data_IF_943759830176
#
_entry.id   IF_943759830176
#
_cell.length_a   1.000
_cell.length_b   1.000
_cell.length_c   1.000
_cell.angle_alpha   90.00
_cell.angle_beta   90.00
_cell.angle_gamma   90.00
#
_symmetry.space_group_name_H-M   'P 1'
#
loop_
_entity.id
_entity.type
_entity.pdbx_description
1 polymer ?
#
# COMPACT_ATOMS: atom_id res chain seq x y z
N UNK A 1 -5.14 38.40 -48.03
CA UNK A 1 -6.07 38.16 -46.51
C UNK A 1 -6.88 37.24 -46.33
N UNK A 2 -6.88 36.08 -45.74
CA UNK A 2 -7.85 34.68 -45.93
C UNK A 2 -7.88 33.96 -44.72
N UNK A 3 -8.84 34.77 -44.07
CA UNK A 3 -9.21 33.95 -42.48
C UNK A 3 -9.93 32.73 -42.66
N UNK A 4 -8.51 31.63 -42.22
CA UNK A 4 -8.80 30.25 -41.82
C UNK A 4 -9.73 30.02 -40.66
N UNK A 5 -11.15 30.01 -40.55
CA UNK A 5 -11.89 29.26 -39.89
C UNK A 5 -11.67 27.67 -39.02
N UNK A 6 -11.18 28.13 -38.13
CA UNK A 6 -11.22 26.57 -37.64
C UNK A 6 -12.23 25.91 -37.04
N UNK A 7 -12.88 24.94 -37.31
CA UNK A 7 -13.86 24.42 -36.90
C UNK A 7 -13.79 23.60 -35.59
N UNK A 8 -14.10 23.67 -34.71
CA UNK A 8 -14.25 22.72 -33.73
C UNK A 8 -15.06 21.71 -33.72
N UNK A 9 -14.51 20.84 -33.76
CA UNK A 9 -15.54 19.41 -33.58
C UNK A 9 -15.91 18.92 -31.94
N UNK A 10 -16.93 18.63 -31.93
CA UNK A 10 -17.37 18.64 -30.12
C UNK A 10 -16.93 16.84 -29.94
N UNK A 11 -16.11 16.93 -29.19
CA UNK A 11 -15.95 15.94 -28.05
C UNK A 11 -17.27 14.70 -27.65
N UNK A 12 -16.84 13.44 -27.82
CA UNK A 12 -18.06 12.63 -27.60
C UNK A 12 -18.42 12.58 -26.33
N UNK A 13 -19.75 13.09 -25.71
CA UNK A 13 -20.09 12.78 -24.63
C UNK A 13 -19.95 11.08 -23.81
N UNK A 14 -19.44 10.93 -22.69
CA UNK A 14 -19.28 9.68 -22.15
C UNK A 14 -20.97 9.24 -21.94
N UNK A 15 -21.26 8.10 -22.92
CA UNK A 15 -22.47 7.35 -22.45
C UNK A 15 -22.54 6.59 -21.07
N UNK A 16 -23.49 6.68 -20.33
CA UNK A 16 -23.76 6.30 -19.17
C UNK A 16 -24.79 5.26 -19.53
N UNK A 17 -23.75 3.94 -18.96
CA UNK A 17 -24.55 2.32 -19.45
C UNK A 17 -25.07 2.31 -18.35
N UNK A 18 -26.54 2.54 -17.82
CA UNK A 18 -27.65 1.77 -16.84
C UNK A 18 -27.64 0.04 -17.25
N UNK A 19 -27.03 0.06 -16.11
CA UNK A 19 -26.58 -1.59 -15.93
C UNK A 19 -28.12 -1.65 -15.39
N UNK A 20 -28.89 -2.98 -15.55
CA UNK A 20 -29.88 -3.11 -14.74
C UNK A 20 -29.65 -3.87 -13.31
N UNK A 21 -30.40 -3.55 -12.10
CA UNK A 21 -30.20 -4.05 -11.05
C UNK A 21 -31.19 -5.39 -11.19
N UNK A 22 -30.40 -6.52 -11.02
CA UNK A 22 -31.02 -7.78 -11.02
C UNK A 22 -31.10 -7.92 -9.79
N UNK A 23 -32.54 -8.29 -9.60
CA UNK A 23 -33.30 -8.78 -8.37
C UNK A 23 -32.31 -9.85 -7.62
N UNK A 24 -32.23 -9.63 -6.13
CA UNK A 24 -32.02 -10.78 -5.17
C UNK A 24 -32.72 -11.98 -5.17
N UNK A 25 -32.98 -13.03 -5.81
CA UNK A 25 -33.16 -14.19 -5.18
C UNK A 25 -32.57 -14.70 -3.95
N UNK A 26 -34.00 -14.59 -2.90
CA UNK A 26 -33.40 -15.22 -1.59
C UNK A 26 -33.48 -17.07 -1.55
N UNK A 27 -32.21 -17.21 -1.14
CA UNK A 27 -32.52 -18.78 -0.97
C UNK A 27 -33.04 -19.08 -0.04
N UNK A 28 -34.46 -20.04 -0.66
CA UNK A 28 -35.36 -20.65 1.01
C UNK A 28 -34.18 -21.65 1.40
N UNK A 29 -34.23 -21.34 2.70
CA UNK A 29 -33.92 -22.86 3.61
C UNK A 29 -35.02 -23.84 3.12
N UNK A 30 -34.68 -25.01 2.78
CA UNK A 30 -35.09 -26.43 2.74
C UNK A 30 -34.32 -27.61 3.97
N UNK A 31 -34.72 -27.40 5.40
CA UNK A 31 -34.89 -28.68 5.95
C UNK A 31 -35.00 -29.95 5.54
N UNK A 32 -34.03 -30.61 5.59
CA UNK A 32 -34.56 -32.19 5.04
C UNK A 32 -34.99 -32.78 6.35
N UNK A 33 -35.82 -33.35 5.54
CA UNK A 33 -37.23 -34.13 6.22
C UNK A 33 -36.68 -35.96 6.43
N UNK A 34 -37.04 -35.62 8.04
CA UNK A 34 -36.54 -37.23 8.52
C UNK A 34 -37.29 -38.23 8.14
N UNK A 35 -36.18 -39.26 7.84
CA UNK A 35 -37.01 -40.51 7.37
C UNK A 35 -37.73 -41.28 8.70
N UNK A 36 -38.89 -42.18 8.68
CA UNK A 36 -39.17 -42.68 9.58
C UNK A 36 -39.15 -44.32 9.51
N UNK A 37 -38.62 -44.71 10.35
CA UNK A 37 -38.88 -46.29 10.95
C UNK A 37 -39.73 -46.97 10.40
N UNK A 38 -39.44 -47.99 10.04
CA UNK A 38 -40.66 -49.34 9.93
C UNK A 38 -39.67 -50.18 10.68
N UNK A 39 -39.98 -50.84 12.03
CA UNK A 39 -40.98 -51.80 12.34
C UNK A 39 -40.95 -53.14 11.66
N UNK A 40 -40.16 -53.70 12.48
CA UNK A 40 -40.40 -54.93 13.70
C UNK A 40 -41.14 -56.15 12.76
N UNK A 41 -40.66 -57.44 12.23
CA UNK A 41 -41.46 -58.92 11.90
C UNK A 41 -40.56 -59.54 12.35
N UNK A 42 -41.11 -60.41 13.67
CA UNK A 42 -40.59 -61.48 14.51
C UNK A 42 -41.32 -62.73 14.21
N UNK A 43 -41.14 -63.61 13.84
CA UNK A 43 -41.16 -65.04 13.38
C UNK A 43 -40.40 -65.60 14.53
N UNK A 44 -41.19 -67.28 14.71
CA UNK A 44 -40.20 -68.19 15.90
C UNK A 44 -39.68 -69.08 15.18
N UNK A 45 -38.80 -69.75 16.29
CA UNK A 45 -37.88 -70.81 16.61
C UNK A 45 -39.12 -72.32 15.90
N UNK A 46 -38.15 -73.44 15.40
CA UNK A 46 -38.06 -74.63 16.33
C UNK A 46 -36.97 -75.02 16.83
N UNK A 47 -37.00 -75.64 17.91
CA UNK A 47 -35.45 -76.06 18.34
C UNK A 47 -34.98 -77.63 18.18
N UNK A 48 -33.60 -77.65 17.37
CA UNK A 48 -33.09 -78.96 17.97
C UNK A 48 -32.06 -79.37 18.48
N UNK A 49 -31.48 -80.38 19.30
CA UNK A 49 -30.84 -80.52 20.20
C UNK A 49 -29.40 -80.80 19.60
N UNK A 50 -28.61 -80.16 20.29
CA UNK A 50 -26.98 -80.47 19.80
C UNK A 50 -26.35 -81.93 20.16
N UNK A 51 -25.44 -82.48 19.31
CA UNK A 51 -24.76 -83.46 19.34
C UNK A 51 -23.57 -82.73 20.48
N UNK A 52 -22.92 -83.65 21.20
CA UNK A 52 -22.05 -83.76 22.19
C UNK A 52 -20.64 -83.69 21.56
N UNK A 53 -20.00 -83.12 21.30
CA UNK A 53 -19.03 -83.03 20.92
C UNK A 53 -17.63 -82.47 21.68
N UNK A 54 -16.90 -83.79 22.27
CA UNK A 54 -16.04 -83.45 23.19
C UNK A 54 -14.72 -82.40 22.43
N UNK A 55 -13.79 -81.99 23.22
CA UNK A 55 -12.93 -80.85 23.00
C UNK A 55 -11.51 -82.26 23.02
N UNK A 56 -11.36 -82.27 21.73
CA UNK A 56 -10.20 -82.72 21.61
C UNK A 56 -8.58 -81.37 21.75
N UNK A 57 -8.16 -81.55 22.58
CA UNK A 57 -7.22 -80.52 22.73
C UNK A 57 -5.98 -80.79 21.98
N UNK A 58 -6.45 -80.06 20.03
CA UNK A 58 -5.31 -79.86 19.13
C UNK A 58 -3.92 -78.73 19.83
N UNK A 59 -2.58 -79.54 20.02
CA UNK A 59 -1.41 -79.09 20.39
C UNK A 59 -1.42 -78.12 19.26
N UNK A 60 -0.96 -76.83 19.49
CA UNK A 60 -0.46 -76.11 18.01
C UNK A 60 0.78 -76.75 17.57
N UNK A 61 1.01 -77.31 16.53
CA UNK A 61 2.54 -77.54 15.96
C UNK A 61 2.67 -75.81 15.47
N UNK A 62 3.57 -75.79 16.28
CA UNK A 62 4.50 -74.79 15.17
C UNK A 62 5.41 -74.93 14.32
N UNK A 63 4.48 -75.03 12.96
CA UNK A 63 5.04 -74.92 11.79
C UNK A 63 5.79 -73.89 11.31
N UNK A 64 7.48 -74.08 11.40
CA UNK A 64 8.41 -73.07 11.03
C UNK A 64 8.10 -72.58 9.88
N UNK A 65 7.06 -71.23 9.59
CA UNK A 65 7.00 -70.50 8.83
C UNK A 65 8.12 -69.80 8.38
N UNK A 66 8.24 -70.74 6.46
CA UNK A 66 9.31 -70.25 5.18
C UNK A 66 9.22 -68.54 5.37
N UNK A 67 10.33 -67.88 5.02
CA UNK A 67 10.34 -66.50 5.56
C UNK A 67 9.96 -66.06 4.21
N UNK A 68 9.42 -66.75 3.42
CA UNK A 68 8.36 -65.96 1.75
C UNK A 68 6.81 -65.86 2.59
N UNK A 69 6.44 -66.40 3.12
CA UNK A 69 5.22 -66.72 3.62
C UNK A 69 4.97 -65.44 4.87
N UNK A 70 6.01 -65.30 5.67
CA UNK A 70 5.84 -63.90 6.55
C UNK A 70 5.92 -62.61 5.30
N UNK A 71 6.68 -62.31 4.24
CA UNK A 71 6.56 -61.50 3.08
C UNK A 71 4.98 -61.18 2.46
N UNK A 72 4.42 -61.99 2.54
CA UNK A 72 3.49 -62.47 1.78
C UNK A 72 2.49 -61.94 2.58
N UNK A 73 2.92 -62.39 3.92
CA UNK A 73 0.97 -61.85 4.75
C UNK A 73 1.72 -60.29 4.92
N UNK A 74 2.91 -60.02 5.31
CA UNK A 74 3.46 -58.42 5.20
C UNK A 74 3.30 -57.23 4.42
N UNK A 75 3.23 -57.74 3.24
CA UNK A 75 3.43 -56.71 2.16
C UNK A 75 2.04 -55.94 1.89
N UNK A 76 1.27 -56.52 2.08
CA UNK A 76 -0.46 -55.89 1.79
C UNK A 76 -0.49 -54.85 2.84
N UNK A 77 -0.01 -55.22 4.47
CA UNK A 77 0.07 -54.25 5.64
C UNK A 77 0.48 -52.88 5.48
N UNK A 78 2.13 -53.33 4.84
CA UNK A 78 3.46 -52.73 4.66
C UNK A 78 2.65 -51.52 3.20
N UNK A 79 2.58 -51.88 2.20
CA UNK A 79 1.61 -51.21 1.56
C UNK A 79 0.44 -49.92 1.70
N UNK A 80 -0.40 -50.72 2.36
CA UNK A 80 -1.23 -50.10 3.19
C UNK A 80 -0.96 -48.75 3.86
N UNK A 81 -0.11 -49.07 4.79
CA UNK A 81 0.81 -48.19 5.51
C UNK A 81 1.28 -46.85 5.16
N UNK A 82 2.02 -47.67 4.16
CA UNK A 82 2.87 -46.27 3.17
C UNK A 82 1.56 -45.33 2.38
N UNK A 83 0.78 -46.05 1.77
CA UNK A 83 -0.50 -45.59 0.64
C UNK A 83 -1.24 -44.51 1.79
N UNK A 84 -1.12 -44.78 2.89
CA UNK A 84 -1.90 -44.21 4.20
C UNK A 84 -0.81 -42.86 4.28
N UNK A 85 -0.02 -43.47 4.64
CA UNK A 85 1.34 -41.99 4.85
C UNK A 85 1.22 -40.75 3.86
N UNK A 86 1.67 -41.22 2.58
CA UNK A 86 1.34 -40.80 1.84
C UNK A 86 0.21 -39.74 1.07
N UNK A 87 -1.05 -40.71 1.76
CA UNK A 87 -2.13 -39.64 1.83
C UNK A 87 -2.09 -38.38 2.29
N UNK A 88 -1.84 -38.94 3.48
CA UNK A 88 -2.27 -37.95 4.99
C UNK A 88 -1.27 -36.69 4.72
N UNK A 89 0.10 -37.09 4.33
CA UNK A 89 1.43 -36.22 3.98
C UNK A 89 0.66 -35.27 2.93
N UNK A 90 -0.05 -35.37 1.73
CA UNK A 90 -0.04 -34.89 0.95
C UNK A 90 -1.23 -33.89 1.23
N UNK A 91 -2.36 -34.20 2.13
CA UNK A 91 -3.18 -34.19 2.78
C UNK A 91 -2.87 -32.77 3.53
N UNK A 92 -2.01 -32.77 4.44
CA UNK A 92 -1.26 -32.28 5.76
C UNK A 92 -0.73 -30.85 4.77
N UNK A 93 0.38 -31.46 3.25
CA UNK A 93 0.36 -29.88 2.97
C UNK A 93 -0.21 -29.28 2.00
N UNK A 94 -1.35 -30.23 1.39
CA UNK A 94 -2.95 -29.41 1.12
C UNK A 94 -3.13 -28.64 1.90
N UNK A 95 -3.58 -28.84 3.02
CA UNK A 95 -3.96 -28.19 4.49
C UNK A 95 -3.35 -27.00 4.70
N UNK A 96 -1.90 -27.20 4.46
CA UNK A 96 -0.90 -25.89 5.26
C UNK A 96 -1.07 -24.54 3.76
N UNK A 97 -0.99 -25.39 2.66
CA UNK A 97 -0.79 -24.37 1.71
C UNK A 97 -2.13 -23.25 1.30
N UNK A 98 -3.97 -24.01 2.13
CA UNK A 98 -5.03 -23.17 2.09
C UNK A 98 -5.16 -22.62 3.12
N UNK A 99 -4.63 -22.75 3.72
CA UNK A 99 -4.44 -22.24 5.46
C UNK A 99 -3.53 -20.99 4.73
N UNK A 100 -2.15 -20.95 4.52
CA UNK A 100 -1.51 -20.06 4.33
C UNK A 100 -1.59 -19.06 3.17
N UNK A 101 -2.44 -19.58 2.16
CA UNK A 101 -3.24 -18.64 1.21
C UNK A 101 -4.66 -17.90 1.36
N UNK A 102 -5.48 -18.58 2.92
CA UNK A 102 -6.18 -17.84 3.42
C UNK A 102 -5.57 -16.31 4.48
N UNK A 103 -4.49 -16.61 5.18
CA UNK A 103 -3.87 -15.91 5.79
C UNK A 103 -3.19 -15.00 5.33
N UNK A 104 -3.01 -15.45 4.01
CA UNK A 104 -2.27 -14.38 2.88
C UNK A 104 -3.27 -13.31 2.50
N UNK A 105 -4.65 -13.71 2.23
CA UNK A 105 -5.45 -12.82 1.23
C UNK A 105 -6.47 -12.25 2.86
N UNK A 106 -6.76 -12.78 4.22
CA UNK A 106 -6.76 -12.03 5.06
C UNK A 106 -5.77 -11.15 5.67
N UNK A 107 -4.34 -11.12 5.57
CA UNK A 107 -3.72 -9.83 5.63
C UNK A 107 -3.74 -8.30 4.87
N UNK A 108 -3.50 -8.98 3.61
CA UNK A 108 -4.12 -8.57 2.18
C UNK A 108 -5.35 -7.42 2.32
N UNK A 109 -6.92 -8.27 2.53
CA UNK A 109 -7.31 -7.45 3.16
C UNK A 109 -7.75 -6.47 4.48
N UNK A 110 -7.11 -6.57 5.45
CA UNK A 110 -7.08 -6.46 6.72
C UNK A 110 -6.02 -5.11 6.63
N UNK A 111 -4.50 -4.88 5.82
CA UNK A 111 -3.79 -4.25 5.76
C UNK A 111 -4.26 -2.85 5.80
N UNK A 112 -5.23 -2.48 5.18
CA UNK A 112 -5.56 -0.88 4.85
C UNK A 112 -6.24 -0.95 6.38
N UNK A 113 -6.99 -1.24 6.92
CA UNK A 113 -7.52 -1.39 8.03
C UNK A 113 -6.78 -0.97 9.25
N UNK A 114 -5.83 -1.96 9.04
CA UNK A 114 -4.56 -1.42 10.31
C UNK A 114 -3.89 -0.44 10.10
N UNK A 115 -3.90 -0.39 8.53
CA UNK A 115 -2.55 0.88 8.42
C UNK A 115 -3.66 2.10 8.95
N UNK A 116 -5.11 2.04 9.16
CA UNK A 116 -6.12 3.05 9.21
C UNK A 116 -5.90 3.63 10.68
N UNK A 117 -5.45 2.93 11.56
CA UNK A 117 -5.73 2.46 13.01
C UNK A 117 -4.59 3.67 13.50
N UNK A 118 -3.19 3.41 12.58
CA UNK A 118 -2.20 4.13 13.03
C UNK A 118 -2.21 6.02 12.74
N UNK A 119 -2.20 6.67 13.86
CA UNK A 119 -2.26 8.12 14.03
C UNK A 119 -0.81 8.71 12.81
N UNK A 120 -1.16 9.83 12.19
CA UNK A 120 0.01 10.29 11.43
C UNK A 120 1.49 10.90 12.16
N UNK A 121 0.84 11.16 13.84
CA UNK A 121 2.04 11.97 14.66
C UNK A 121 2.66 10.76 14.92
N UNK A 122 2.41 9.30 15.46
CA UNK A 122 2.86 8.52 16.28
C UNK A 122 3.89 7.96 15.96
N UNK A 123 4.78 8.15 17.16
CA UNK A 123 6.17 8.38 17.31
C UNK A 123 6.42 6.71 16.43
N UNK A 124 6.16 5.74 16.66
CA UNK A 124 6.52 4.48 16.19
C UNK A 124 6.20 4.14 14.72
N UNK A 125 5.48 4.89 13.88
CA UNK A 125 5.41 5.53 12.46
C UNK A 125 6.60 6.36 12.10
N UNK A 126 7.05 6.94 12.91
CA UNK A 126 7.69 8.16 12.49
C UNK A 126 9.42 7.42 12.63
N UNK A 127 9.46 6.84 13.83
CA UNK A 127 10.79 5.89 13.62
C UNK A 127 10.88 5.07 12.59
N UNK A 128 10.04 4.36 12.47
CA UNK A 128 9.54 3.30 10.77
C UNK A 128 10.22 3.81 9.92
N UNK A 129 9.41 5.00 9.49
CA UNK A 129 9.69 6.05 8.17
C UNK A 129 11.30 6.37 7.83
N UNK A 130 11.51 6.87 9.01
CA UNK A 130 12.92 7.31 9.46
C UNK A 130 14.67 6.04 9.51
N UNK A 131 14.41 5.03 9.88
CA UNK A 131 14.93 4.06 9.85
C UNK A 131 14.69 3.07 8.98
N UNK A 132 13.59 2.66 8.18
CA UNK A 132 13.56 1.75 7.39
C UNK A 132 13.64 2.39 5.63
N UNK A 133 12.61 3.57 5.70
CA UNK A 133 12.34 4.19 4.26
C UNK A 133 13.23 5.20 3.78
N UNK A 134 13.69 6.12 4.75
CA UNK A 134 14.25 7.26 4.45
C UNK A 134 15.67 7.30 4.21
N UNK A 135 16.18 6.80 2.85
CA UNK A 135 17.49 6.68 2.46
C UNK A 135 18.40 7.74 2.57
N UNK A 136 19.53 7.24 3.53
CA UNK A 136 20.44 8.97 3.82
C UNK A 136 20.85 9.10 2.71
N UNK A 137 21.61 10.30 2.68
CA UNK A 137 21.95 11.52 2.08
C UNK A 137 23.18 10.88 1.09
N UNK A 138 22.86 11.04 -0.05
CA UNK A 138 24.13 10.27 -1.31
C UNK A 138 24.92 11.73 -1.27
N UNK A 139 26.34 11.31 -0.81
CA UNK A 139 27.33 12.75 -1.19
C UNK A 139 27.60 12.85 -2.03
N UNK A 140 26.78 13.85 -3.36
CA UNK A 140 27.05 14.53 -4.33
C UNK A 140 28.33 14.31 -4.97
N UNK A 141 28.27 13.38 -6.21
CA UNK A 141 29.87 13.83 -6.99
C UNK A 141 30.45 15.05 -7.42
N UNK A 142 31.24 15.43 -7.08
CA UNK A 142 31.89 16.98 -7.13
C UNK A 142 32.11 17.22 -8.36
N UNK A 143 31.50 18.48 -8.58
CA UNK A 143 31.27 19.28 -10.05
C UNK A 143 30.10 18.97 -11.12
N UNK A 144 29.06 18.89 -10.05
CA UNK A 144 28.18 20.05 -11.13
C UNK A 144 28.03 21.41 -10.75
N UNK A 145 28.19 22.37 -11.55
CA UNK A 145 27.56 23.73 -11.10
C UNK A 145 26.59 23.99 -10.42
N UNK A 146 26.39 24.86 -9.45
CA UNK A 146 24.92 24.71 -9.00
C UNK A 146 23.87 25.53 -10.05
N UNK A 147 22.65 24.60 -10.07
CA UNK A 147 21.41 25.77 -11.50
C UNK A 147 21.57 26.73 -11.35
N UNK A 148 21.04 27.90 -12.06
CA UNK A 148 20.60 29.52 -11.98
C UNK A 148 19.34 29.05 -11.00
N UNK A 149 19.06 30.27 -9.85
CA UNK A 149 18.30 30.57 -9.46
C UNK A 149 16.71 30.47 -9.82
N UNK A 150 15.74 30.52 -9.57
CA UNK A 150 14.55 29.78 -10.03
C UNK A 150 13.92 31.01 -9.76
N UNK A 151 12.73 31.67 -10.47
CA UNK A 151 11.63 32.72 -10.08
C UNK A 151 11.22 32.61 -8.55
N UNK A 152 11.06 31.02 -7.97
CA UNK A 152 10.62 30.97 -6.72
C UNK A 152 11.44 31.49 -5.36
N UNK A 153 12.66 31.17 -6.12
CA UNK A 153 14.01 31.33 -4.99
C UNK A 153 13.76 33.34 -4.87
N UNK A 154 13.86 33.60 -6.22
CA UNK A 154 13.79 35.14 -5.99
C UNK A 154 12.69 35.81 -5.30
N UNK A 155 11.50 35.05 -5.09
CA UNK A 155 9.98 35.00 -4.51
C UNK A 155 10.77 35.21 -2.63
N UNK A 156 11.04 33.48 -2.52
CA UNK A 156 12.09 33.10 -1.31
C UNK A 156 12.74 34.26 -0.94
N UNK A 157 13.52 35.09 -1.19
CA UNK A 157 14.53 35.85 -0.88
C UNK A 157 14.27 37.27 -0.61
N UNK A 158 13.11 37.70 -1.58
CA UNK A 158 12.42 39.09 -1.28
C UNK A 158 11.78 38.91 -0.16
N UNK A 159 11.18 37.54 0.82
CA UNK A 159 10.20 37.77 1.72
C UNK A 159 10.69 37.64 3.06
N UNK A 160 12.26 36.64 2.98
CA UNK A 160 12.79 35.91 4.33
C UNK A 160 14.57 36.82 4.31
N UNK A 161 14.90 37.14 2.74
CA UNK A 161 16.37 37.15 2.75
C UNK A 161 16.69 36.21 2.30
N UNK A 162 17.64 36.14 2.01
CA UNK A 162 19.10 34.68 1.81
C UNK A 162 19.20 33.99 2.56
N UNK A 163 18.65 32.78 2.57
CA UNK A 163 18.57 31.97 3.71
C UNK A 163 19.55 30.68 3.28
N UNK A 164 20.55 30.54 4.02
CA UNK A 164 21.78 29.32 4.06
C UNK A 164 21.19 28.24 4.88
N UNK A 165 21.97 27.18 4.73
CA UNK A 165 21.39 26.07 5.71
C UNK A 165 20.02 25.99 5.62
N UNK A 166 19.06 25.92 5.26
CA UNK A 166 17.47 25.90 5.42
C UNK A 166 17.50 24.64 5.57
N UNK A 167 15.78 24.20 5.56
CA UNK A 167 15.15 22.73 5.21
C UNK A 167 14.37 23.13 4.23
N UNK A 168 14.11 22.46 3.42
CA UNK A 168 13.13 22.04 2.33
C UNK A 168 12.50 20.70 2.43
N UNK A 169 11.54 20.30 2.07
CA UNK A 169 10.75 19.47 1.67
C UNK A 169 9.60 19.25 -0.07
N UNK A 170 10.30 18.19 -0.41
CA UNK A 170 9.74 18.14 -1.84
C UNK A 170 9.12 16.89 -1.91
N UNK A 171 7.78 17.02 -2.13
CA UNK A 171 6.99 16.06 -2.37
C UNK A 171 6.50 16.10 -3.39
N UNK A 172 6.77 15.68 -4.45
CA UNK A 172 6.70 15.66 -6.47
C UNK A 172 6.07 14.11 -6.39
N UNK A 173 5.27 13.51 -7.10
CA UNK A 173 5.24 12.56 -7.59
C UNK A 173 5.87 11.66 -8.46
N UNK A 174 6.51 12.52 -9.54
CA UNK A 174 7.21 11.72 -10.36
C UNK A 174 8.32 12.97 -10.94
N UNK A 175 8.97 12.64 -11.44
CA UNK A 175 10.03 13.62 -12.33
C UNK A 175 11.56 14.08 -11.35
N UNK A 176 12.05 14.40 -11.43
CA UNK A 176 13.94 15.02 -11.15
C UNK A 176 13.36 16.02 -9.37
N UNK A 177 14.31 16.17 -9.25
CA UNK A 177 14.21 17.43 -8.19
C UNK A 177 13.74 18.57 -8.85
N UNK A 178 12.92 19.38 -8.07
CA UNK A 178 12.84 20.75 -8.59
C UNK A 178 13.79 21.93 -8.70
N UNK A 179 13.79 22.74 -9.74
CA UNK A 179 14.50 23.48 -10.11
C UNK A 179 15.17 24.23 -8.93
N UNK A 180 14.20 24.43 -7.73
CA UNK A 180 14.31 25.69 -6.59
C UNK A 180 14.71 24.79 -5.59
N UNK A 181 14.47 23.32 -5.39
CA UNK A 181 15.17 22.65 -4.39
C UNK A 181 16.42 22.46 -5.30
N UNK A 182 16.79 21.78 -5.95
CA UNK A 182 17.93 21.70 -6.85
C UNK A 182 19.07 23.01 -6.42
N UNK A 183 18.60 24.63 -6.43
CA UNK A 183 19.38 25.24 -6.54
C UNK A 183 19.32 25.31 -4.83
N UNK A 184 18.50 25.44 -4.05
CA UNK A 184 18.37 25.72 -2.59
C UNK A 184 19.70 24.82 -2.17
N UNK A 185 19.41 23.01 -2.38
CA UNK A 185 20.39 22.15 -2.05
C UNK A 185 21.92 22.77 -2.06
N UNK A 186 22.16 22.70 -3.84
CA UNK A 186 23.65 22.51 -3.80
C UNK A 186 24.48 24.31 -4.23
N UNK A 187 23.61 25.58 -4.43
CA UNK A 187 24.37 26.67 -3.78
C UNK A 187 23.95 27.31 -2.51
N UNK A 188 22.95 26.68 -1.98
CA UNK A 188 23.01 27.36 -0.12
C UNK A 188 22.86 26.18 0.78
N UNK A 189 23.76 25.26 0.53
CA UNK A 189 24.21 24.11 1.40
C UNK A 189 22.64 23.84 2.21
N UNK A 190 21.28 23.63 1.71
CA UNK A 190 19.80 23.20 2.65
C UNK A 190 19.82 22.10 2.50
N UNK A 191 19.86 21.39 3.48
CA UNK A 191 19.26 20.01 3.91
C UNK A 191 17.25 19.96 3.56
N UNK A 192 16.83 18.51 3.53
CA UNK A 192 15.62 18.39 3.53
C UNK A 192 15.47 16.76 3.25
N UNK A 193 14.00 16.10 2.76
CA UNK A 193 13.76 15.15 2.23
C UNK A 193 13.17 15.56 0.62
N UNK A 194 13.50 14.63 -0.26
CA UNK A 194 12.82 14.53 -1.82
C UNK A 194 11.95 13.29 -1.92
N UNK A 195 10.92 13.32 -1.87
CA UNK A 195 9.74 12.25 -1.98
C UNK A 195 9.33 11.62 -3.38
N UNK A 196 9.61 10.90 -3.82
CA UNK A 196 8.73 10.53 -5.12
C UNK A 196 8.10 9.01 -4.57
N UNK A 197 6.97 9.28 -5.53
CA UNK A 197 6.18 7.89 -5.99
C UNK A 197 6.67 6.58 -7.04
N UNK A 198 7.05 7.65 -7.80
CA UNK A 198 7.57 6.87 -8.74
C UNK A 198 8.61 6.13 -8.65
N UNK A 199 8.99 4.79 -8.55
CA UNK A 199 10.07 3.92 -8.19
C UNK A 199 11.24 4.21 -9.07
N UNK A 200 11.29 4.65 -10.15
CA UNK A 200 12.09 4.92 -11.19
C UNK A 200 12.84 6.58 -11.08
N UNK A 201 11.91 7.19 -10.47
CA UNK A 201 12.24 8.49 -10.04
C UNK A 201 13.00 8.56 -8.82
N UNK A 202 12.70 8.22 -8.24
CA UNK A 202 13.15 7.43 -6.51
C UNK A 202 14.82 7.07 -6.83
N UNK A 203 14.28 5.80 -7.57
CA UNK A 203 15.80 5.29 -7.69
C UNK A 203 17.04 6.34 -8.55
N UNK A 204 16.67 7.27 -9.50
CA UNK A 204 17.20 8.23 -10.12
C UNK A 204 17.99 9.22 -9.57
N UNK A 205 17.28 9.51 -8.40
CA UNK A 205 17.23 10.75 -7.40
C UNK A 205 19.02 10.56 -6.44
N UNK A 206 19.79 11.64 -6.99
CA UNK A 206 21.55 11.79 -6.33
C UNK A 206 21.43 13.60 -6.09
N UNK A 207 21.99 13.62 -5.25
CA UNK A 207 22.15 14.70 -4.34
C UNK A 207 22.51 14.84 -2.93
N UNK A 208 22.86 15.96 -1.94
CA UNK A 208 22.17 15.72 -0.53
C UNK A 208 21.06 15.96 -0.04
N UNK A 209 19.69 15.69 -0.33
CA UNK A 209 18.96 15.39 0.44
C UNK A 209 18.32 13.84 0.54
N UNK A 210 18.04 13.73 1.75
CA UNK A 210 17.63 12.46 1.66
C UNK A 210 16.35 11.90 1.05
N UNK A 211 16.31 10.98 0.79
CA UNK A 211 15.58 10.38 -0.56
C UNK A 211 14.41 9.57 0.48
N UNK A 212 13.32 9.38 -0.43
CA UNK A 212 12.24 8.76 0.23
C UNK A 212 11.11 8.36 -1.02
N UNK A 213 10.88 7.26 -0.52
CA UNK A 213 10.15 6.63 -1.94
C UNK A 213 8.66 6.14 -1.05
N UNK A 214 7.84 6.74 -1.44
CA UNK A 214 6.18 6.86 -1.34
C UNK A 214 5.50 8.40 -1.84
N UNK A 215 4.06 7.82 -1.67
CA UNK A 215 3.05 8.52 -1.88
C UNK A 215 2.90 9.60 -0.48
N UNK A 216 1.99 10.81 -1.37
CA UNK A 216 0.96 11.73 -0.32
C UNK A 216 -0.06 11.22 0.09
N UNK A 217 -0.45 10.67 1.16
CA UNK A 217 -1.47 10.08 1.74
C UNK A 217 -2.63 11.31 2.04
N UNK A 218 -3.77 11.12 1.17
CA UNK A 218 -4.83 11.98 1.21
C UNK A 218 -5.65 11.86 2.62
N UNK A 219 -5.02 11.25 3.59
CA UNK A 219 -5.90 10.85 5.40
C UNK A 219 -4.74 11.16 6.38
N UNK A 220 -5.29 11.16 7.59
CA UNK A 220 -4.55 11.50 8.21
C UNK A 220 -3.32 9.74 8.67
N UNK A 221 -3.76 9.19 8.19
CA UNK A 221 -3.20 8.03 8.73
C UNK A 221 -2.43 6.93 7.15
N UNK A 222 -1.51 6.34 7.03
CA UNK A 222 -0.94 5.45 6.17
C UNK A 222 -1.73 4.80 5.37
N UNK A 223 -0.91 4.51 4.17
CA UNK A 223 -2.37 3.96 3.40
C UNK A 223 -1.68 2.84 2.25
N UNK A 224 -1.96 1.72 1.68
CA UNK A 224 -0.86 1.39 0.57
C UNK A 224 -1.61 1.38 -0.34
N UNK A 225 -0.97 1.97 -1.61
CA UNK A 225 -1.72 2.08 -3.11
C UNK A 225 -1.14 1.12 -3.83
N UNK A 226 -1.69 0.86 -5.16
CA UNK A 226 -0.87 0.35 -6.56
C UNK A 226 -0.40 1.67 -7.36
N UNK A 227 0.54 2.07 -7.49
CA UNK A 227 1.04 3.72 -8.58
C UNK A 227 1.08 2.73 -9.65
N UNK A 228 0.46 3.17 -10.89
CA UNK A 228 1.11 2.50 -12.09
C UNK A 228 1.75 3.51 -12.87
N UNK A 229 2.73 3.08 -13.17
CA UNK A 229 3.86 3.63 -14.17
C UNK A 229 4.00 3.27 -15.08
N UNK A 230 3.59 4.21 -16.46
CA UNK A 230 3.55 4.12 -17.71
C UNK A 230 5.00 4.62 -18.64
N UNK A 231 5.37 3.56 -18.54
CA UNK A 231 6.93 3.61 -19.30
C UNK A 231 6.92 3.54 -21.19
N UNK A 232 5.89 3.29 -21.68
CA UNK A 232 5.79 3.37 -23.00
C UNK A 232 4.35 3.30 -23.04
N UNK A 233 3.67 3.00 -24.83
CA UNK A 233 2.20 2.60 -24.72
C UNK A 233 2.12 1.52 -24.35
N UNK A 234 3.12 0.41 -24.28
CA UNK A 234 2.99 -1.15 -24.04
C UNK A 234 3.03 -1.71 -22.83
N UNK A 235 4.30 -0.81 -21.81
CA UNK A 235 4.66 -1.46 -20.93
C UNK A 235 3.77 -0.60 -19.60
N UNK A 236 3.11 -1.33 -18.41
CA UNK A 236 2.33 -0.46 -17.40
C UNK A 236 3.35 -1.48 -16.53
N UNK A 237 3.82 -0.60 -15.71
CA UNK A 237 4.71 -0.84 -14.09
C UNK A 237 3.85 -0.72 -13.20
N UNK A 238 3.29 -1.53 -12.22
CA UNK A 238 2.50 -1.39 -11.31
C UNK A 238 2.86 -1.95 -9.92
N UNK A 239 3.81 -0.76 -8.96
CA UNK A 239 4.53 -1.24 -7.49
C UNK A 239 3.21 -0.82 -6.76
N UNK A 240 3.61 -1.25 -5.38
CA UNK A 240 2.74 -0.99 -4.31
C UNK A 240 3.34 -0.23 -3.71
N UNK A 241 3.18 1.14 -3.42
CA UNK A 241 3.78 1.97 -2.23
C UNK A 241 3.32 2.95 -1.35
N UNK A 242 3.79 2.78 -0.35
CA UNK A 242 3.08 3.49 1.14
C UNK A 242 2.95 4.84 1.12
N UNK A 243 1.74 5.34 1.02
CA UNK A 243 1.29 6.87 1.17
C UNK A 243 1.05 6.90 2.74
N UNK A 244 2.14 7.65 2.89
CA UNK A 244 2.34 8.32 4.09
C UNK A 244 1.55 10.36 4.47
N UNK A 245 0.95 10.42 5.46
CA UNK A 245 0.59 11.45 5.85
C UNK A 245 1.73 12.58 6.12
N UNK A 246 1.21 14.09 5.72
CA UNK A 246 2.29 15.03 5.61
C UNK A 246 2.95 15.43 6.53
N UNK A 247 2.06 15.53 8.38
CA UNK A 247 2.98 15.32 9.24
C UNK A 247 3.98 14.22 9.34
N UNK A 248 3.72 12.73 9.27
CA UNK A 248 4.64 11.83 9.01
C UNK A 248 6.15 12.34 8.77
N UNK A 249 5.92 12.44 7.60
CA UNK A 249 7.24 12.63 6.49
C UNK A 249 7.94 14.09 7.04
N UNK A 250 7.16 14.80 7.81
CA UNK A 250 8.16 16.33 8.16
C UNK A 250 8.51 15.95 8.98
N UNK A 251 7.98 15.10 10.23
CA UNK A 251 8.43 14.42 11.35
C UNK A 251 9.69 13.07 11.50
N UNK A 252 9.43 12.46 10.88
CA UNK A 252 10.37 11.47 10.05
C UNK A 252 12.34 12.45 9.46
N UNK A 253 11.49 13.28 8.15
CA UNK A 253 12.46 14.10 7.90
C UNK A 253 13.39 15.46 8.72
N UNK A 254 12.43 15.03 10.16
CA UNK A 254 13.41 15.92 10.81
C UNK A 254 12.91 17.66 10.07
N UNK A 255 11.74 18.12 10.03
CA UNK A 255 11.57 18.98 8.33
C UNK A 255 10.28 19.33 9.16
N UNK A 256 9.92 18.78 10.51
CA UNK A 256 8.62 20.11 11.48
C UNK A 256 8.52 21.60 10.86
N UNK A 257 10.00 22.08 11.25
CA UNK A 257 10.25 23.37 11.08
C UNK A 257 10.76 24.01 9.56
N UNK A 258 10.55 23.39 8.17
CA UNK A 258 10.94 23.47 7.28
C UNK A 258 10.83 24.70 6.43
N UNK A 259 11.79 25.76 6.26
CA UNK A 259 11.30 26.86 5.44
C UNK A 259 10.77 26.90 4.35
N UNK A 260 11.10 25.93 3.45
CA UNK A 260 10.41 25.81 1.98
C UNK A 260 9.74 23.75 1.94
N UNK A 261 8.26 24.21 1.58
CA UNK A 261 7.44 22.83 1.00
C UNK A 261 7.01 23.08 0.18
N UNK A 262 7.54 22.09 -1.15
CA UNK A 262 7.24 22.00 -2.40
C UNK A 262 5.94 20.72 -1.98
N UNK A 263 4.77 21.06 -2.73
CA UNK A 263 3.84 19.54 -2.60
C UNK A 263 3.03 19.66 -4.42
N UNK A 264 2.96 18.70 -4.50
CA UNK A 264 2.73 18.29 -6.07
C UNK A 264 1.56 17.01 -5.75
N UNK A 265 0.86 17.20 -7.11
CA UNK A 265 -0.43 15.79 -7.43
C UNK A 265 -1.38 15.94 -7.04
N UNK A 266 -2.52 15.09 -6.90
CA UNK A 266 -3.77 15.20 -6.96
C UNK A 266 -3.89 15.45 -4.86
N UNK A 267 -3.47 14.63 -4.17
CA UNK A 267 -3.39 14.80 -3.29
C UNK A 267 -2.80 15.81 -2.19
N UNK A 268 -2.23 16.80 -2.63
CA UNK A 268 -1.48 18.00 -2.27
C UNK A 268 -2.49 18.48 -1.14
N UNK A 269 -4.07 18.91 -1.66
CA UNK A 269 -4.59 19.45 -0.89
C UNK A 269 -5.41 19.02 -0.15
N UNK A 270 -6.07 17.63 -0.27
CA UNK A 270 -6.53 16.41 0.99
C UNK A 270 -5.55 16.36 1.81
N UNK A 271 -4.28 16.25 1.57
CA UNK A 271 -3.18 15.97 2.52
C UNK A 271 -2.63 17.42 3.72
N UNK A 272 -2.44 18.21 2.87
CA UNK A 272 -2.86 20.18 3.40
C UNK A 272 -4.27 19.83 4.44
N UNK A 273 -5.44 19.54 3.87
CA UNK A 273 -6.60 19.47 4.82
C UNK A 273 -6.49 18.99 5.99
N UNK A 274 -5.46 17.46 6.41
CA UNK A 274 -5.14 17.16 7.24
C UNK A 274 -3.95 17.22 7.92
N UNK A 275 -3.29 18.10 7.97
CA UNK A 275 -1.78 18.64 8.50
C UNK A 275 -2.56 19.36 9.39
N UNK A 276 -1.87 19.37 11.00
CA UNK A 276 -2.55 19.79 12.43
C UNK A 276 -1.94 21.66 12.06
N UNK A 277 -2.07 22.25 11.70
CA UNK A 277 -1.56 23.64 11.81
C UNK A 277 -1.24 24.41 12.93
N UNK A 278 -2.43 23.89 13.60
CA UNK A 278 -2.18 24.07 15.19
C UNK A 278 -0.84 23.72 15.96
N UNK A 279 -0.15 22.92 15.52
CA UNK A 279 0.92 21.72 16.14
C UNK A 279 2.05 22.73 16.43
N UNK A 280 2.47 23.32 17.44
CA UNK A 280 3.23 23.85 18.07
C UNK A 280 4.43 23.35 17.29
N UNK A 281 4.83 22.43 17.09
CA UNK A 281 6.27 21.41 16.32
C UNK A 281 6.38 22.14 14.96
N UNK A 282 5.08 22.33 14.68
CA UNK A 282 4.89 22.57 13.08
C UNK A 282 5.47 24.40 12.24
N UNK A 283 6.33 24.81 12.03
CA UNK A 283 6.79 25.74 11.35
C UNK A 283 6.56 25.83 10.35
N UNK A 284 5.87 26.33 9.52
CA UNK A 284 6.26 26.16 7.76
C UNK A 284 5.91 27.47 6.99
N UNK A 285 7.07 28.56 6.69
CA UNK A 285 6.76 30.01 6.36
C UNK A 285 7.01 29.85 5.32
N UNK A 286 6.91 28.78 4.27
CA UNK A 286 6.62 28.78 2.84
C UNK A 286 6.24 27.51 2.61
N UNK A 287 4.80 27.46 1.72
CA UNK A 287 4.11 26.35 0.85
C UNK A 287 3.93 26.68 -0.68
N UNK A 288 4.62 26.11 -1.40
CA UNK A 288 4.20 25.89 -2.60
C UNK A 288 3.73 24.70 -3.30
N UNK A 289 2.48 24.93 -3.82
CA UNK A 289 1.73 24.30 -4.20
C UNK A 289 1.63 23.87 -6.06
N UNK A 290 1.83 22.82 -6.38
CA UNK A 290 1.69 22.62 -7.81
C UNK A 290 0.06 21.95 -8.21
N UNK A 291 -0.39 22.24 -9.24
CA UNK A 291 -1.42 21.98 -9.63
C UNK A 291 -1.96 21.50 -11.22
N UNK A 292 -2.76 20.56 -10.81
CA UNK A 292 -3.16 20.33 -12.78
C UNK A 292 -4.10 20.84 -13.19
N UNK A 293 -4.95 21.83 -12.67
CA UNK A 293 -6.21 22.58 -12.63
C UNK A 293 -6.43 23.87 -12.13
N UNK A 294 -7.27 24.73 -12.75
CA UNK A 294 -7.75 25.54 -11.96
C UNK A 294 -8.91 25.61 -10.60
N UNK A 295 -9.69 24.88 -10.71
CA UNK A 295 -10.43 24.49 -9.77
C UNK A 295 -9.60 23.98 -8.36
N UNK A 296 -8.88 22.84 -8.57
CA UNK A 296 -7.83 22.73 -7.13
C UNK A 296 -7.30 23.83 -6.48
N UNK A 297 -6.39 24.79 -7.92
CA UNK A 297 -6.22 25.88 -7.15
C UNK A 297 -6.48 26.90 -6.23
N UNK A 298 -7.88 26.90 -6.65
CA UNK A 298 -9.02 27.81 -5.92
C UNK A 298 -9.33 27.15 -4.74
N UNK A 299 -9.58 26.21 -4.80
CA UNK A 299 -9.72 25.20 -3.62
C UNK A 299 -8.78 25.56 -2.38
N UNK A 300 -7.57 25.00 -2.60
CA UNK A 300 -6.04 25.28 -2.50
C UNK A 300 -5.79 26.62 -2.04
N UNK A 301 -6.25 27.59 -2.72
CA UNK A 301 -5.85 29.08 -2.30
C UNK A 301 -6.84 29.15 -0.95
N UNK A 302 -8.38 29.01 -1.47
CA UNK A 302 -9.09 29.27 -0.21
C UNK A 302 -9.06 28.71 1.23
N UNK A 303 -8.76 27.11 1.22
CA UNK A 303 -8.05 26.55 2.13
C UNK A 303 -6.89 27.16 3.01
N UNK A 304 -5.73 27.62 2.51
CA UNK A 304 -4.59 28.33 3.11
C UNK A 304 -4.74 29.31 3.43
N UNK A 305 -5.80 30.26 2.99
CA UNK A 305 -5.56 31.69 3.48
C UNK A 305 -7.17 31.39 4.73
N UNK A 306 -7.59 30.20 5.33
CA UNK A 306 -8.57 30.28 6.42
C UNK A 306 -7.39 29.48 7.23
N UNK A 307 -5.88 29.39 6.80
CA UNK A 307 -5.11 28.86 7.52
C UNK A 307 -3.74 29.90 7.89
N UNK A 308 -4.30 31.41 7.78
CA UNK A 308 -3.77 32.35 7.82
C UNK A 308 -1.90 32.36 7.18
N UNK A 309 -2.01 32.18 5.59
CA UNK A 309 -1.48 31.97 4.98
C UNK A 309 -2.47 33.26 3.68
N UNK A 310 -0.79 33.71 2.95
CA UNK A 310 -1.33 34.83 1.74
C UNK A 310 -0.35 34.61 0.83
N UNK A 311 -0.97 34.26 -0.46
CA UNK A 311 -0.66 34.41 -1.67
C UNK A 311 0.99 35.27 -1.95
N UNK A 312 1.72 34.49 -1.92
CA UNK A 312 2.85 35.71 -2.07
C UNK A 312 3.73 35.05 -3.77
N UNK A 313 3.26 34.26 -4.34
CA UNK A 313 3.40 35.05 -5.98
C UNK A 313 2.33 32.99 -6.91
N UNK A 314 2.18 33.68 -7.91
CA UNK A 314 1.32 32.53 -8.44
C UNK A 314 2.48 32.44 -9.87
N UNK A 315 2.49 31.25 -10.33
CA UNK A 315 3.05 30.91 -11.32
C UNK A 315 2.27 29.50 -12.10
N UNK A 316 2.49 29.86 -13.35
CA UNK A 316 2.00 28.94 -14.43
C UNK A 316 1.39 27.39 -13.91
N UNK A 317 2.21 27.17 -13.09
CA UNK A 317 1.98 25.50 -12.54
C UNK A 317 1.80 25.46 -11.03
N UNK A 318 2.17 26.54 -10.36
CA UNK A 318 2.10 26.52 -8.69
C UNK A 318 1.98 27.78 -8.39
N UNK A 319 1.83 27.95 -6.89
CA UNK A 319 1.49 28.87 -6.65
C UNK A 319 2.04 29.16 -4.67
N UNK A 320 3.02 29.83 -4.15
CA UNK A 320 3.25 30.11 -3.29
C UNK A 320 3.05 31.03 -2.55
N UNK A 321 2.35 30.38 -1.41
CA UNK A 321 1.77 30.70 -0.20
C UNK A 321 2.73 31.00 0.87
N UNK A 322 2.62 32.10 1.53
CA UNK A 322 3.70 32.81 2.59
C UNK A 322 2.83 32.91 3.90
N UNK A 323 3.04 32.52 5.33
CA UNK A 323 2.48 32.61 6.69
C UNK A 323 2.68 33.89 7.14
N UNK A 324 1.66 34.45 7.34
CA UNK A 324 1.30 35.96 7.85
C UNK A 324 2.25 35.92 8.91
N UNK A 325 3.18 36.70 9.41
CA UNK A 325 4.20 36.86 10.52
C UNK A 325 3.05 38.12 11.39
N UNK A 326 2.08 38.76 11.25
CA UNK A 326 1.13 39.41 12.20
C UNK A 326 0.25 38.75 12.71
N UNK A 327 0.33 37.70 13.39
CA UNK A 327 -0.77 36.99 14.35
C UNK A 327 0.49 37.02 15.17
#
# INVERSE_FOLDING_TARGET
MAEKKIQENPLPEPTVQDVPAEAADKPKDTLPKAIPDKTTTTIPLPAVPPPVVTPRLSVPVFTKASPNDLYRRLLPAMLFVLTFVTVMTMLLIYMDTVALGAQKFRANMSRDYELASIAQGSAALVAFVQQLHLAPRHRAPPAQPPPDPTPQVHVLDKLYGEIYNGTLVEFVPRGPVSGTAAYLLRARGWDGVVVRAAARDYLALRGPARALHACLSPTQHPREVTYQETESQESVFSSRVLCLPLLTVLLAGEAAQAQYVLLGGAHALPALTHLPFDDVRLHLPMIEVQFSNDTIRNKTTDYLLTKNYTVAASFDTSVMYALNRDV
#
